data_IF_841550800447
#
_entry.id   IF_841550800447
#
_cell.length_a   1.000
_cell.length_b   1.000
_cell.length_c   1.000
_cell.angle_alpha   90.00
_cell.angle_beta   90.00
_cell.angle_gamma   90.00
#
_symmetry.space_group_name_H-M   'P 1'
#
loop_
_entity.id
_entity.type
_entity.pdbx_description
1 polymer ?
#
# COMPACT_ATOMS: atom_id res chain seq x y z
N UNK A 1 -10.43 -2.29 -11.14
CA UNK A 1 -9.76 -2.67 -9.74
C UNK A 1 -9.65 -4.19 -9.58
N UNK A 2 -8.84 -4.92 -9.26
CA UNK A 2 -8.76 -6.10 -8.87
C UNK A 2 -8.54 -6.33 -7.38
N UNK A 3 -9.01 -6.52 -7.06
CA UNK A 3 -9.28 -7.55 -5.35
C UNK A 3 -8.22 -9.13 -5.22
N UNK A 4 -7.11 -9.27 -4.26
CA UNK A 4 -6.76 -10.41 -4.32
C UNK A 4 -6.44 -10.58 -3.40
N UNK A 5 -6.35 -12.28 -2.73
CA UNK A 5 -6.35 -12.86 -1.35
C UNK A 5 -4.80 -12.31 -1.61
N UNK A 6 -4.23 -12.50 -0.02
CA UNK A 6 -2.78 -12.35 0.52
C UNK A 6 -1.68 -12.49 -0.88
N UNK A 7 -0.75 -11.46 -1.15
CA UNK A 7 -0.01 -12.03 -2.06
C UNK A 7 1.49 -12.01 -1.53
N UNK A 8 1.58 -11.98 -0.27
CA UNK A 8 2.53 -12.52 0.80
C UNK A 8 2.99 -13.83 1.35
N UNK A 9 1.69 -13.92 1.48
CA UNK A 9 1.64 -16.11 1.60
C UNK A 9 0.92 -15.74 3.35
N UNK A 10 0.61 -16.69 3.28
CA UNK A 10 -0.64 -17.48 4.32
C UNK A 10 0.11 -16.96 5.66
N UNK A 11 1.35 -16.48 6.32
CA UNK A 11 1.70 -16.15 7.47
C UNK A 11 1.76 -14.53 7.86
N UNK A 12 1.85 -13.96 7.04
CA UNK A 12 1.73 -12.11 6.91
C UNK A 12 0.42 -11.56 7.35
N UNK A 13 -0.37 -12.47 7.29
CA UNK A 13 -2.31 -12.53 7.02
C UNK A 13 -2.44 -12.84 7.83
N UNK A 14 -1.91 -13.66 9.08
CA UNK A 14 -2.16 -14.05 10.31
C UNK A 14 -1.93 -13.32 11.42
N UNK A 15 -1.06 -12.41 10.76
CA UNK A 15 -0.07 -11.01 12.21
C UNK A 15 -0.65 -9.88 11.72
N UNK A 16 -1.76 -9.90 10.60
CA UNK A 16 -2.23 -8.73 10.49
C UNK A 16 -3.47 -9.16 10.98
N UNK A 17 -3.85 -8.76 12.69
CA UNK A 17 -4.59 -8.81 13.21
C UNK A 17 -6.07 -8.00 12.46
N UNK A 18 -7.14 -8.71 13.10
CA UNK A 18 -8.39 -7.87 12.16
C UNK A 18 -9.01 -6.59 12.42
N UNK A 19 -7.94 -5.50 12.84
CA UNK A 19 -8.08 -3.98 13.04
C UNK A 19 -6.66 -3.61 12.18
N UNK A 20 -6.58 -3.99 11.33
CA UNK A 20 -5.42 -3.22 10.48
C UNK A 20 -5.94 -2.80 9.37
N UNK A 21 -6.16 -1.30 8.67
CA UNK A 21 -6.81 -1.06 7.81
C UNK A 21 -5.83 -1.31 5.99
N UNK A 22 -6.57 -1.69 5.07
CA UNK A 22 -6.21 -2.10 4.04
C UNK A 22 -4.70 -1.57 3.25
N UNK A 23 -4.13 -2.69 2.64
CA UNK A 23 -3.04 -2.12 2.03
C UNK A 23 -3.16 -2.82 0.38
N UNK A 24 -2.56 -1.42 -0.37
CA UNK A 24 -2.50 -1.01 -1.73
C UNK A 24 -1.46 -1.36 -2.09
N UNK A 25 -1.59 -2.54 -3.58
CA UNK A 25 -0.11 -2.75 -4.27
C UNK A 25 -0.70 -1.43 -5.31
N UNK A 26 0.60 -0.54 -5.87
CA UNK A 26 0.68 -0.20 -6.99
C UNK A 26 1.85 -0.43 -7.34
N UNK A 27 1.59 -1.38 -8.82
CA UNK A 27 2.78 -1.64 -9.86
C UNK A 27 3.03 -0.23 -10.73
N UNK A 28 3.51 0.08 -10.64
CA UNK A 28 3.97 0.85 -12.34
C UNK A 28 4.02 0.14 -13.64
N UNK A 29 3.46 0.35 -14.28
CA UNK A 29 3.11 -0.87 -15.63
C UNK A 29 3.30 -0.12 -16.91
N UNK A 30 3.82 -0.54 -18.40
CA UNK A 30 3.58 -0.25 -19.52
C UNK A 30 1.96 0.01 -19.73
N UNK A 31 2.02 0.18 -21.55
CA UNK A 31 0.67 -0.02 -22.06
C UNK A 31 -0.02 -1.44 -22.11
N UNK A 32 1.33 -2.17 -22.29
CA UNK A 32 1.53 -3.70 -22.59
C UNK A 32 1.31 -4.17 -20.91
N UNK A 33 0.86 -3.68 -19.96
CA UNK A 33 1.12 -4.32 -18.68
C UNK A 33 1.95 -5.00 -17.92
N UNK A 34 3.16 -4.57 -18.47
CA UNK A 34 4.64 -4.79 -18.11
C UNK A 34 4.76 -4.27 -17.24
N UNK A 35 5.41 -5.05 -15.59
CA UNK A 35 6.26 -4.10 -14.71
C UNK A 35 7.40 -3.23 -15.35
N UNK A 36 7.22 -2.00 -15.01
CA UNK A 36 8.49 -1.19 -15.26
C UNK A 36 9.06 -0.89 -14.37
N UNK A 37 8.60 -1.04 -12.89
CA UNK A 37 9.49 -0.34 -11.75
C UNK A 37 8.66 -1.37 -10.33
N UNK A 38 9.72 -1.04 -9.70
CA UNK A 38 9.67 -1.95 -8.17
C UNK A 38 7.87 -1.95 -7.68
N UNK A 39 7.25 -2.36 -7.05
CA UNK A 39 5.93 -2.43 -6.23
C UNK A 39 6.14 -1.02 -5.53
N UNK A 40 5.24 -0.54 -4.92
CA UNK A 40 4.87 0.59 -4.16
C UNK A 40 3.81 0.27 -3.44
N UNK A 41 3.70 0.07 -1.87
CA UNK A 41 3.00 -0.40 -0.97
C UNK A 41 2.92 0.56 -0.21
N UNK A 42 0.77 0.80 -0.45
CA UNK A 42 0.03 2.21 0.11
C UNK A 42 -0.56 1.47 1.28
N UNK A 43 -0.61 2.01 2.54
CA UNK A 43 -1.37 1.53 3.89
C UNK A 43 -0.51 2.14 5.19
N UNK A 44 -1.12 1.64 6.30
CA UNK A 44 -2.65 1.55 5.87
C UNK A 44 -3.80 2.20 5.98
N UNK A 45 -4.54 1.69 5.18
CA UNK A 45 -5.93 2.52 4.40
C UNK A 45 -7.20 2.16 5.59
N UNK A 46 -7.38 3.36 6.22
CA UNK A 46 -8.29 2.75 7.76
C UNK A 46 -9.82 3.65 7.39
N UNK A 47 -9.57 4.96 6.84
CA UNK A 47 -10.44 5.47 6.41
C UNK A 47 -11.07 5.70 4.77
N UNK A 48 -11.65 6.36 4.62
CA UNK A 48 -12.53 6.85 3.18
C UNK A 48 -11.43 8.16 3.29
N UNK A 49 -11.29 8.80 4.01
CA UNK A 49 -10.33 9.86 3.79
C UNK A 49 -8.33 9.84 3.14
N UNK A 50 -8.22 8.36 3.67
CA UNK A 50 -7.20 7.34 3.65
C UNK A 50 -7.36 7.30 2.20
N UNK A 51 -8.25 6.40 1.72
CA UNK A 51 -8.40 6.07 0.35
C UNK A 51 -8.79 7.22 -1.33
N UNK A 52 -9.11 8.27 -0.27
CA UNK A 52 -9.09 9.30 -1.50
C UNK A 52 -7.32 10.07 -1.78
N UNK A 53 -7.29 10.20 -0.48
CA UNK A 53 -5.59 10.74 -0.42
C UNK A 53 -4.66 9.36 -1.38
N UNK A 54 -5.03 8.32 -1.35
CA UNK A 54 -4.18 7.09 -1.94
C UNK A 54 -4.73 7.66 -3.30
N UNK A 55 -6.00 7.61 -3.43
CA UNK A 55 -6.40 7.95 -5.27
C UNK A 55 -6.03 9.16 -5.74
N UNK A 56 -5.79 10.44 -5.17
CA UNK A 56 -5.52 11.95 -5.24
C UNK A 56 -4.05 11.90 -5.75
N UNK A 57 -2.99 10.79 -5.18
CA UNK A 57 -1.55 10.85 -5.23
C UNK A 57 -1.40 9.85 -6.19
N UNK A 58 -2.49 8.38 -6.57
CA UNK A 58 -2.09 7.44 -7.50
C UNK A 58 -2.22 8.38 -8.79
N UNK A 59 -3.85 9.23 -9.14
CA UNK A 59 -3.60 10.03 -10.05
C UNK A 59 -3.08 11.07 -10.70
N UNK A 60 -1.79 11.87 -9.76
CA UNK A 60 -1.09 12.59 -9.99
C UNK A 60 -0.28 12.10 -11.15
N UNK A 61 0.23 10.78 -10.78
CA UNK A 61 0.71 10.16 -12.18
C UNK A 61 2.48 10.14 -11.50
N UNK A 62 3.02 10.82 -10.71
CA UNK A 62 4.08 10.67 -10.14
C UNK A 62 4.56 10.42 -8.83
N UNK A 63 4.61 8.78 -9.21
CA UNK A 63 4.51 8.68 -8.14
C UNK A 63 5.88 7.91 -7.18
N UNK A 64 6.03 8.90 -6.35
CA UNK A 64 7.49 8.80 -5.75
C UNK A 64 7.02 8.95 -4.26
N UNK A 65 7.52 8.14 -3.29
CA UNK A 65 6.54 8.04 -1.83
C UNK A 65 7.16 8.69 -1.07
N UNK A 66 7.84 9.98 -1.17
CA UNK A 66 8.31 11.27 -0.52
C UNK A 66 7.16 11.97 -0.43
N UNK A 67 6.50 11.69 -1.63
CA UNK A 67 5.14 12.68 -2.10
C UNK A 67 3.54 11.53 -1.07
N UNK A 68 3.49 10.81 -1.16
CA UNK A 68 2.95 10.36 0.05
C UNK A 68 2.23 10.29 1.61
N UNK A 69 1.21 10.51 2.14
CA UNK A 69 1.17 11.12 3.43
C UNK A 69 1.75 10.07 4.29
N UNK A 70 2.72 10.42 5.28
CA UNK A 70 3.35 9.95 5.59
C UNK A 70 2.71 8.19 6.65
N UNK A 71 0.90 8.23 6.50
CA UNK A 71 0.31 7.73 7.09
C UNK A 71 0.23 6.54 6.51
N UNK A 72 0.49 6.92 5.52
CA UNK A 72 -0.10 5.71 4.23
C UNK A 72 1.34 4.98 3.22
N UNK A 73 2.19 5.37 4.20
CA UNK A 73 4.13 4.66 3.75
C UNK A 73 3.89 3.63 4.57
N UNK A 74 3.97 2.58 3.79
CA UNK A 74 3.35 0.94 4.52
C UNK A 74 5.14 0.77 4.85
N UNK A 75 6.22 0.94 4.64
CA UNK A 75 7.48 0.87 5.14
C UNK A 75 7.40 1.71 6.41
N UNK A 76 6.87 2.77 6.85
CA UNK A 76 7.61 3.31 7.96
C UNK A 76 6.17 2.92 8.96
N UNK A 77 5.21 2.62 8.15
CA UNK A 77 3.91 1.74 9.03
C UNK A 77 4.73 0.17 9.52
N UNK A 78 5.31 -0.40 8.85
CA UNK A 78 5.75 -1.80 8.64
C UNK A 78 6.76 -2.15 10.07
N UNK A 79 7.66 -0.58 9.92
CA UNK A 79 8.59 -0.04 11.04
C UNK A 79 8.17 -0.29 12.50
N UNK A 80 7.26 0.83 12.33
CA UNK A 80 6.26 0.70 13.42
C UNK A 80 5.75 0.16 14.35
N UNK A 81 5.51 -1.18 13.33
CA UNK A 81 4.61 -2.22 14.09
C UNK A 81 5.12 -3.25 14.36
N UNK A 82 6.80 -3.86 13.73
CA UNK A 82 7.96 -4.28 14.50
C UNK A 82 8.43 -3.95 15.93
N UNK A 83 8.34 -2.60 15.63
CA UNK A 83 9.01 -1.60 17.22
C UNK A 83 8.12 -1.86 18.58
N UNK A 84 6.85 -2.25 18.05
CA UNK A 84 5.59 -2.73 19.21
C UNK A 84 5.49 -3.87 19.90
N UNK A 85 6.20 -5.10 19.22
CA UNK A 85 6.23 -6.40 18.99
C UNK A 85 7.46 -6.61 20.14
#
# INVERSE_FOLDING_TARGET
MVTTQCLLGRFTCTTAGSDRGAVLALQPCSEHRAPTGAVIWIGPVNTEADAQDACDWIAAGRWNRENLPGRLRADLNLARISSRN
#
